data_IF_869493243174
#
_entry.id   IF_869493243174
#
_cell.length_a   1.000
_cell.length_b   1.000
_cell.length_c   1.000
_cell.angle_alpha   90.00
_cell.angle_beta   90.00
_cell.angle_gamma   90.00
#
_symmetry.space_group_name_H-M   'P 1'
#
loop_
_entity.id
_entity.type
_entity.pdbx_description
1 polymer ?
#
# COMPACT_ATOMS: atom_id res chain seq x y z
N UNK A 1 -2.90 -50.76 -42.21
CA UNK A 1 -1.61 -51.89 -42.02
C UNK A 1 -0.73 -50.32 -41.90
N UNK A 2 -0.30 -50.01 -40.45
CA UNK A 2 0.87 -49.20 -40.11
C UNK A 2 1.51 -48.27 -41.24
N UNK A 3 1.59 -47.11 -41.06
CA UNK A 3 2.71 -46.38 -39.57
C UNK A 3 3.20 -45.39 -39.82
N UNK A 4 2.87 -43.97 -39.75
CA UNK A 4 3.42 -42.20 -39.44
C UNK A 4 2.61 -41.48 -39.33
N UNK A 5 1.99 -41.17 -37.95
CA UNK A 5 1.85 -40.02 -37.27
C UNK A 5 3.18 -39.42 -36.93
N UNK A 6 4.38 -38.91 -37.56
CA UNK A 6 5.37 -38.24 -36.84
C UNK A 6 4.94 -37.19 -35.95
N UNK A 7 5.12 -37.47 -34.53
CA UNK A 7 5.11 -36.53 -33.12
C UNK A 7 5.82 -35.92 -33.09
N UNK A 8 5.28 -34.44 -33.42
CA UNK A 8 5.92 -33.24 -33.46
C UNK A 8 5.75 -32.60 -31.95
N UNK A 9 6.48 -33.33 -31.14
CA UNK A 9 6.35 -32.85 -30.07
C UNK A 9 6.72 -31.35 -29.91
N UNK A 10 5.94 -30.38 -30.10
CA UNK A 10 6.14 -28.65 -29.92
C UNK A 10 6.22 -29.11 -28.24
N UNK A 11 7.39 -29.03 -27.73
CA UNK A 11 7.91 -28.84 -26.47
C UNK A 11 8.29 -27.18 -26.66
N UNK A 12 7.18 -26.47 -26.80
CA UNK A 12 7.27 -25.80 -26.41
C UNK A 12 8.44 -24.92 -24.76
N UNK A 13 9.50 -24.74 -24.78
CA UNK A 13 10.42 -24.34 -23.98
C UNK A 13 9.48 -23.10 -23.79
N UNK A 14 9.07 -23.32 -22.58
CA UNK A 14 8.78 -22.07 -21.71
C UNK A 14 10.14 -21.42 -20.77
N UNK A 15 10.27 -20.34 -21.69
CA UNK A 15 11.35 -19.82 -21.60
C UNK A 15 10.65 -18.69 -20.11
N UNK A 16 10.80 -19.01 -18.78
CA UNK A 16 10.43 -18.54 -17.95
C UNK A 16 10.91 -17.53 -17.60
N UNK A 17 10.63 -16.33 -18.00
CA UNK A 17 11.40 -14.73 -18.06
C UNK A 17 11.22 -14.09 -16.71
N UNK A 18 11.72 -13.74 -16.16
CA UNK A 18 11.55 -12.97 -15.24
C UNK A 18 10.06 -12.37 -14.99
N UNK A 19 9.39 -12.58 -13.64
CA UNK A 19 7.91 -11.71 -14.03
C UNK A 19 8.23 -11.55 -12.48
N UNK A 20 7.08 -10.24 -12.52
CA UNK A 20 6.48 -9.43 -11.28
C UNK A 20 5.49 -10.13 -10.42
N UNK A 21 5.69 -10.34 -9.01
CA UNK A 21 4.88 -11.14 -8.62
C UNK A 21 3.99 -10.37 -7.36
N UNK A 22 4.82 -9.08 -7.65
CA UNK A 22 4.18 -7.69 -6.27
C UNK A 22 5.07 -6.95 -6.56
N UNK A 23 4.13 -5.66 -6.84
CA UNK A 23 5.15 -4.21 -6.63
C UNK A 23 3.63 -3.27 -5.50
N UNK A 24 4.29 -2.53 -4.91
CA UNK A 24 3.99 -1.63 -4.36
C UNK A 24 4.77 -0.23 -3.83
N UNK A 25 3.96 0.89 -3.80
CA UNK A 25 4.86 1.91 -3.33
C UNK A 25 3.80 2.60 -2.71
N UNK A 26 4.46 3.32 -1.38
CA UNK A 26 3.57 4.63 -0.61
C UNK A 26 4.82 5.52 -0.55
N UNK A 27 4.25 6.89 -0.17
CA UNK A 27 5.23 7.94 0.70
C UNK A 27 6.46 8.04 0.46
N UNK A 28 6.90 7.90 -0.95
CA UNK A 28 8.32 7.83 -1.40
C UNK A 28 9.56 6.40 -1.14
N UNK A 29 8.80 5.24 -0.70
CA UNK A 29 9.03 4.05 -0.79
C UNK A 29 8.53 3.14 -2.02
N UNK A 30 9.33 2.26 -2.41
CA UNK A 30 8.39 1.53 -3.43
C UNK A 30 9.21 -0.18 -3.23
N UNK A 31 8.72 -1.35 -3.82
CA UNK A 31 9.15 -2.55 -3.96
C UNK A 31 8.67 -3.06 -5.65
N UNK A 32 9.94 -4.23 -5.66
CA UNK A 32 9.28 -4.59 -6.84
C UNK A 32 9.85 -6.04 -6.90
N UNK A 33 9.44 -7.41 -6.49
CA UNK A 33 9.53 -8.22 -6.12
C UNK A 33 9.46 -8.99 -8.10
N UNK A 34 10.50 -9.47 -8.15
CA UNK A 34 10.41 -9.90 -9.62
C UNK A 34 10.69 -12.17 -9.16
N UNK A 35 10.23 -12.72 -9.93
CA UNK A 35 10.69 -14.49 -9.57
C UNK A 35 11.50 -14.96 -11.13
N UNK A 36 12.47 -15.17 -10.96
CA UNK A 36 13.18 -15.99 -12.27
C UNK A 36 13.36 -17.48 -11.75
N UNK A 37 13.01 -18.37 -12.26
CA UNK A 37 13.11 -19.81 -12.00
C UNK A 37 12.72 -20.10 -10.38
N UNK A 38 13.93 -20.25 -9.50
CA UNK A 38 14.08 -20.45 -7.72
C UNK A 38 14.92 -18.94 -7.26
N UNK A 39 14.98 -17.80 -8.20
CA UNK A 39 15.59 -16.88 -7.14
C UNK A 39 14.37 -15.87 -7.02
N UNK A 40 14.37 -14.95 -6.02
CA UNK A 40 13.42 -13.74 -6.03
C UNK A 40 14.54 -12.88 -5.73
N UNK A 41 14.07 -11.70 -6.73
CA UNK A 41 14.75 -10.27 -6.80
C UNK A 41 13.99 -9.42 -6.51
N UNK A 42 14.15 -8.29 -5.51
CA UNK A 42 13.95 -7.41 -5.17
C UNK A 42 14.38 -6.12 -5.92
N UNK A 43 13.21 -5.12 -6.42
CA UNK A 43 14.04 -3.62 -6.71
C UNK A 43 13.12 -3.07 -5.62
N UNK A 44 13.93 -2.09 -4.72
CA UNK A 44 13.72 -1.17 -3.95
C UNK A 44 14.34 0.15 -4.06
N UNK A 45 13.23 1.18 -3.76
CA UNK A 45 13.51 2.47 -3.95
C UNK A 45 13.05 3.21 -2.76
N UNK A 46 14.33 3.69 -1.93
CA UNK A 46 13.48 4.60 -0.79
C UNK A 46 13.55 6.33 -1.25
N UNK A 47 13.93 7.07 -0.84
CA UNK A 47 13.64 8.76 -1.17
C UNK A 47 14.74 9.01 -1.86
N UNK A 48 15.70 8.35 -1.48
CA UNK A 48 17.07 9.36 -2.50
C UNK A 48 17.62 7.73 -3.20
N UNK A 49 17.33 6.60 -3.19
CA UNK A 49 18.63 5.80 -2.88
C UNK A 49 17.73 4.20 -3.83
N UNK A 50 18.16 3.73 -4.70
CA UNK A 50 17.20 2.42 -5.59
C UNK A 50 18.58 1.12 -5.51
N UNK A 51 17.96 0.28 -5.12
CA UNK A 51 18.91 -1.10 -4.74
C UNK A 51 18.41 -2.28 -5.27
N UNK A 52 18.80 -3.18 -5.66
CA UNK A 52 18.83 -4.39 -6.43
C UNK A 52 19.15 -5.40 -5.50
N UNK A 53 18.35 -5.72 -4.71
CA UNK A 53 18.95 -7.61 -3.51
C UNK A 53 17.96 -9.00 -4.28
N UNK A 54 18.90 -9.80 -4.08
CA UNK A 54 18.41 -11.02 -4.17
C UNK A 54 18.14 -11.23 -2.90
N UNK A 55 16.75 -12.50 -2.84
CA UNK A 55 16.61 -12.76 -1.70
C UNK A 55 17.27 -13.85 -1.26
N UNK A 56 17.44 -13.66 0.08
CA UNK A 56 18.29 -15.03 0.92
C UNK A 56 17.88 -15.05 2.15
N UNK A 57 18.25 -16.33 2.53
CA UNK A 57 17.40 -16.70 4.21
C UNK A 57 18.05 -15.39 5.17
N UNK A 58 19.41 -14.99 4.98
CA UNK A 58 20.07 -13.75 5.83
C UNK A 58 18.96 -12.40 5.89
N UNK A 59 18.53 -12.47 4.77
CA UNK A 59 17.68 -10.91 4.66
C UNK A 59 16.29 -10.80 4.25
N UNK A 60 15.63 -11.80 4.12
CA UNK A 60 14.46 -12.41 3.65
C UNK A 60 13.13 -11.51 4.86
N UNK A 61 13.92 -11.53 6.11
CA UNK A 61 13.21 -10.71 7.33
C UNK A 61 12.57 -9.85 6.63
N UNK A 62 14.63 -8.61 6.73
CA UNK A 62 14.25 -7.59 6.52
C UNK A 62 13.41 -6.98 5.30
N UNK A 63 13.64 -7.61 4.34
CA UNK A 63 13.20 -7.34 3.42
C UNK A 63 11.04 -8.00 2.98
N UNK A 64 10.79 -8.75 3.81
CA UNK A 64 9.56 -8.68 4.49
C UNK A 64 8.95 -7.56 5.53
N UNK A 65 9.74 -7.42 6.49
CA UNK A 65 9.12 -6.28 7.12
C UNK A 65 9.40 -4.47 6.33
N UNK A 66 10.40 -4.90 5.22
CA UNK A 66 10.27 -3.64 4.29
C UNK A 66 9.01 -3.44 3.60
N UNK A 67 8.34 -3.98 3.36
CA UNK A 67 7.62 -4.78 2.19
C UNK A 67 6.03 -4.31 3.14
N UNK A 68 5.85 -4.85 4.21
CA UNK A 68 4.49 -4.69 5.21
C UNK A 68 4.64 -3.44 5.46
N UNK A 69 5.86 -2.79 5.56
CA UNK A 69 5.88 -1.44 6.12
C UNK A 69 5.58 -0.13 5.10
N UNK A 70 5.86 -0.53 3.65
CA UNK A 70 5.31 -0.12 2.45
C UNK A 70 3.74 -0.20 2.28
N UNK A 71 3.42 -1.68 2.65
CA UNK A 71 1.83 -1.92 2.02
C UNK A 71 0.90 -1.28 3.28
N UNK A 72 1.20 -1.59 4.41
CA UNK A 72 0.85 -0.80 5.87
C UNK A 72 0.64 0.78 5.46
N UNK A 73 1.71 1.86 5.08
CA UNK A 73 1.67 2.78 4.73
C UNK A 73 0.52 3.06 3.76
N UNK A 74 1.13 2.36 2.94
CA UNK A 74 -0.68 2.54 1.60
C UNK A 74 -1.77 2.18 2.18
N UNK A 75 -1.76 1.47 2.99
CA UNK A 75 -3.15 1.12 3.45
C UNK A 75 -3.54 2.53 4.64
N UNK A 76 -3.06 2.98 5.08
CA UNK A 76 -3.15 4.05 5.82
C UNK A 76 -3.05 5.69 5.32
N UNK A 77 -2.25 5.77 4.27
CA UNK A 77 -2.55 6.77 3.39
C UNK A 77 -4.30 6.91 2.47
N UNK A 78 -4.79 5.47 1.96
CA UNK A 78 -5.80 5.58 1.22
C UNK A 78 -6.64 5.50 2.45
N UNK A 79 -6.89 4.91 3.77
CA UNK A 79 -8.06 5.16 4.65
C UNK A 79 -7.83 6.85 5.01
N UNK A 80 -7.07 7.89 4.95
CA UNK A 80 -6.89 9.29 5.21
C UNK A 80 -7.32 9.68 4.08
N UNK A 81 -7.35 9.42 2.96
CA UNK A 81 -7.73 10.08 1.89
C UNK A 81 -9.13 9.60 1.57
N UNK A 82 -10.22 8.45 1.97
CA UNK A 82 -10.73 8.03 2.04
C UNK A 82 -11.55 9.20 3.13
N UNK A 83 -11.26 8.69 4.02
CA UNK A 83 -11.86 9.32 5.48
C UNK A 83 -11.96 11.07 5.52
N UNK A 84 -10.66 11.03 4.87
CA UNK A 84 -10.32 12.92 4.58
C UNK A 84 -11.71 13.26 3.35
N UNK A 85 -11.87 12.97 2.69
CA UNK A 85 -13.15 13.55 1.53
C UNK A 85 -14.30 12.87 1.95
N UNK A 86 -14.56 12.51 2.61
CA UNK A 86 -16.01 11.86 3.18
C UNK A 86 -16.19 13.05 4.52
N UNK A 87 -15.42 13.51 5.34
CA UNK A 87 -15.36 14.39 5.93
C UNK A 87 -15.58 15.86 5.75
N UNK A 88 -14.91 16.17 4.57
CA UNK A 88 -15.00 17.50 4.35
C UNK A 88 -16.49 17.77 3.51
N UNK A 89 -16.66 16.61 2.76
CA UNK A 89 -18.04 16.19 1.86
C UNK A 89 -19.14 16.91 2.90
N UNK A 90 -19.08 15.66 3.70
CA UNK A 90 -19.64 15.70 5.08
C UNK A 90 -20.01 17.23 5.87
N UNK A 91 -19.20 18.01 5.95
CA UNK A 91 -18.80 18.87 6.96
C UNK A 91 -19.51 19.71 5.86
N UNK A 92 -18.66 20.35 4.78
CA UNK A 92 -19.62 21.06 4.02
C UNK A 92 -21.00 21.58 3.78
N UNK A 93 -21.89 19.97 3.36
CA UNK A 93 -22.74 20.01 3.16
C UNK A 93 -23.61 20.46 4.40
N UNK A 94 -23.45 20.11 5.67
CA UNK A 94 -23.49 20.38 7.05
C UNK A 94 -23.39 21.57 7.51
N UNK A 95 -22.21 22.56 6.69
CA UNK A 95 -22.31 24.26 6.72
C UNK A 95 -23.55 24.71 5.79
N UNK A 96 -23.12 24.25 4.57
CA UNK A 96 -24.06 24.73 3.69
C UNK A 96 -26.10 24.72 4.30
N UNK A 97 -26.19 23.66 4.90
CA UNK A 97 -27.72 23.64 5.32
C UNK A 97 -27.41 24.00 6.82
N UNK A 98 -26.90 24.60 7.32
CA UNK A 98 -26.64 25.70 8.65
C UNK A 98 -26.77 26.92 8.01
N UNK A 99 -26.13 27.18 6.88
CA UNK A 99 -26.96 28.70 6.70
C UNK A 99 -27.93 29.14 5.92
N UNK A 100 -28.67 27.75 5.40
CA UNK A 100 -30.12 27.71 4.84
C UNK A 100 -31.16 27.47 5.82
N UNK A 101 -30.77 26.97 6.88
CA UNK A 101 -31.97 26.14 7.79
C UNK A 101 -31.63 25.75 9.32
N UNK A 102 -31.34 27.37 9.47
CA UNK A 102 -30.62 27.38 10.77
C UNK A 102 -31.17 26.76 11.95
N UNK A 103 -32.63 26.83 11.84
CA UNK A 103 -33.59 26.20 13.17
C UNK A 103 -33.09 24.68 13.48
N UNK A 104 -33.35 24.19 12.42
CA UNK A 104 -33.53 22.68 12.22
C UNK A 104 -31.99 21.93 12.51
N UNK A 105 -31.16 22.20 12.07
CA UNK A 105 -29.18 22.48 12.68
C UNK A 105 -29.05 22.61 14.06
N UNK A 106 -29.61 23.45 14.29
CA UNK A 106 -29.54 24.14 15.77
C UNK A 106 -29.97 22.84 16.65
N UNK A 107 -31.17 22.50 16.45
CA UNK A 107 -31.73 20.76 17.13
C UNK A 107 -30.96 19.68 17.13
N UNK A 108 -30.29 19.44 15.27
CA UNK A 108 -29.37 18.82 15.45
C UNK A 108 -28.04 18.44 15.96
N UNK A 109 -27.58 19.93 16.44
CA UNK A 109 -25.98 20.07 16.55
C UNK A 109 -25.49 18.95 17.56
N UNK A 110 -25.90 18.39 18.48
CA UNK A 110 -25.66 17.54 19.48
C UNK A 110 -25.00 16.35 18.77
N UNK A 111 -26.25 16.04 18.23
CA UNK A 111 -25.89 14.79 17.06
C UNK A 111 -24.34 14.91 15.91
N UNK A 112 -24.72 16.13 15.59
CA UNK A 112 -24.06 16.18 14.41
C UNK A 112 -22.23 16.44 15.52
N UNK A 113 -21.95 17.08 16.35
CA UNK A 113 -21.06 16.91 16.97
C UNK A 113 -20.37 15.28 17.08
N UNK A 114 -21.32 14.69 17.73
CA UNK A 114 -21.16 13.15 17.72
C UNK A 114 -20.32 12.42 16.62
N UNK A 115 -21.02 12.94 15.65
CA UNK A 115 -21.17 11.98 14.18
C UNK A 115 -19.55 12.43 13.77
N UNK A 116 -19.33 13.93 13.82
CA UNK A 116 -17.82 14.37 13.24
C UNK A 116 -16.86 13.79 14.54
N UNK A 117 -17.17 13.24 15.37
CA UNK A 117 -15.88 12.59 16.25
C UNK A 117 -15.12 11.39 15.97
N UNK A 118 -16.03 10.70 15.11
CA UNK A 118 -15.51 9.50 14.66
C UNK A 118 -14.89 9.48 13.27
N UNK A 119 -15.04 10.49 12.03
CA UNK A 119 -14.09 10.83 11.44
C UNK A 119 -12.59 11.21 11.56
N UNK A 120 -12.66 12.24 12.40
CA UNK A 120 -11.73 12.90 13.40
C UNK A 120 -10.65 11.48 13.67
N UNK A 121 -11.34 10.89 15.02
CA UNK A 121 -10.29 9.66 15.71
C UNK A 121 -10.08 8.70 14.42
N UNK A 122 -10.88 8.15 13.33
CA UNK A 122 -10.06 7.84 11.87
C UNK A 122 -8.89 8.32 11.58
N UNK A 123 -9.04 9.72 11.22
CA UNK A 123 -7.40 10.49 11.07
C UNK A 123 -6.43 10.56 11.63
N UNK A 124 -6.67 10.69 13.11
CA UNK A 124 -5.85 10.89 14.25
C UNK A 124 -5.34 9.47 13.66
N UNK A 125 -5.77 8.20 14.43
CA UNK A 125 -5.33 6.76 14.27
C UNK A 125 -4.64 6.53 13.00
N UNK A 126 -5.03 6.75 12.18
CA UNK A 126 -4.34 6.73 10.55
C UNK A 126 -3.00 7.62 10.15
N UNK A 127 -3.22 8.27 10.82
CA UNK A 127 -2.00 9.40 10.66
C UNK A 127 -1.14 8.98 11.58
N UNK A 128 -1.03 8.53 12.93
CA UNK A 128 0.04 7.98 13.91
C UNK A 128 0.72 6.98 13.29
N UNK A 129 -0.73 5.32 12.51
CA UNK A 129 -0.09 4.37 12.42
C UNK A 129 0.67 4.50 10.75
N UNK A 130 0.44 5.31 10.14
CA UNK A 130 0.97 5.95 8.62
C UNK A 130 2.79 5.87 9.36
N UNK A 131 2.62 7.17 10.28
CA UNK A 131 4.05 7.74 11.12
C UNK A 131 5.04 6.71 11.41
N UNK A 132 4.54 5.59 12.26
CA UNK A 132 5.21 4.30 12.56
C UNK A 132 5.51 3.85 11.25
N UNK A 133 4.39 3.24 10.48
CA UNK A 133 4.53 2.42 9.07
C UNK A 133 5.64 3.06 8.41
N UNK A 134 6.35 4.20 8.20
CA UNK A 134 7.20 4.93 7.39
C UNK A 134 8.29 4.98 8.06
N UNK A 135 8.22 4.80 9.42
CA UNK A 135 9.68 4.85 10.45
C UNK A 135 9.91 3.49 10.49
N UNK A 136 9.38 2.50 10.35
CA UNK A 136 9.34 1.19 10.18
C UNK A 136 10.44 0.73 8.99
N UNK A 137 9.45 1.54 7.88
CA UNK A 137 10.11 1.33 6.51
C UNK A 137 11.35 1.94 6.25
N UNK A 138 11.93 3.00 6.60
CA UNK A 138 13.00 3.54 6.63
C UNK A 138 14.01 3.09 7.49
N UNK A 139 13.69 2.41 8.67
CA UNK A 139 14.40 1.55 9.41
C UNK A 139 15.24 0.77 8.96
N UNK A 140 13.87 -0.44 8.30
CA UNK A 140 14.20 -1.76 7.51
C UNK A 140 15.11 -1.29 5.89
N UNK A 141 14.90 -0.42 5.00
CA UNK A 141 15.50 0.39 4.26
C UNK A 141 16.74 0.48 4.35
N UNK A 142 17.17 1.29 5.87
CA UNK A 142 18.38 1.42 5.68
C UNK A 142 19.48 0.28 6.58
N UNK A 143 18.83 -0.61 6.83
CA UNK A 143 19.26 -2.12 7.33
C UNK A 143 19.43 -3.05 6.05
N UNK A 144 19.23 -2.45 4.91
CA UNK A 144 19.35 -3.32 3.66
C UNK A 144 20.58 -2.55 2.72
N UNK A 145 20.73 -1.56 3.57
CA UNK A 145 21.96 -0.73 2.34
C UNK A 145 23.35 -0.85 3.14
N UNK A 146 23.15 -2.11 4.63
CA UNK A 146 24.90 -1.89 5.27
C UNK A 146 25.07 -3.96 4.86
#
# INVERSE_FOLDING_TARGET
MLFSALLFSNTMAHASGPFVISEEGAAGYYYQVTKEENTYTWLIEGKDDLLTVIETEENEGRLQSFRTGVENANSHLSTLWITGVFFVVGSTLTLYLFNKERRMIKEALPVIIAALCIPIYILFSASIELGHALHETEYYFQSLLK
#
